data_IF_434204023569
#
_entry.id   IF_434204023569
#
_cell.length_a   1.000
_cell.length_b   1.000
_cell.length_c   1.000
_cell.angle_alpha   90.00
_cell.angle_beta   90.00
_cell.angle_gamma   90.00
#
_symmetry.space_group_name_H-M   'P 1'
#
loop_
_entity.id
_entity.type
_entity.pdbx_description
1 polymer ?
#
# COMPACT_ATOMS: atom_id res chain seq x y z
N UNK A 1 25.69 -6.52 10.36
CA UNK A 1 26.97 -5.94 10.76
C UNK A 1 26.08 -4.59 9.63
N UNK A 2 25.57 -4.53 8.74
CA UNK A 2 25.17 -3.46 7.95
C UNK A 2 24.33 -2.71 8.69
N UNK A 3 23.50 -2.85 9.51
CA UNK A 3 22.46 -2.49 10.03
C UNK A 3 23.12 -1.95 11.39
N UNK A 4 24.19 -2.39 12.12
CA UNK A 4 24.86 -1.05 13.31
C UNK A 4 25.52 0.08 12.79
N UNK A 5 25.40 0.02 11.33
CA UNK A 5 26.73 1.34 11.07
C UNK A 5 25.98 2.20 10.21
N UNK A 6 24.41 2.08 10.09
CA UNK A 6 23.44 2.47 8.91
C UNK A 6 22.59 3.71 9.96
N UNK A 7 22.19 5.02 9.30
CA UNK A 7 21.55 5.83 10.54
C UNK A 7 19.71 5.35 10.44
N UNK A 8 19.72 4.51 11.97
CA UNK A 8 18.34 4.46 12.36
C UNK A 8 17.83 5.73 13.30
N UNK A 9 16.36 5.96 12.93
CA UNK A 9 16.01 6.59 14.31
C UNK A 9 15.76 6.12 15.69
N UNK A 10 16.30 5.17 16.23
CA UNK A 10 16.50 4.57 16.90
C UNK A 10 18.26 3.82 16.86
N UNK A 11 19.21 4.12 17.58
CA UNK A 11 19.93 3.07 17.87
C UNK A 11 20.14 1.70 17.82
N UNK A 12 20.08 0.88 16.79
CA UNK A 12 20.40 -0.47 17.02
C UNK A 12 19.23 -1.12 16.82
N UNK A 13 17.87 -0.58 16.49
CA UNK A 13 16.71 -0.60 16.05
C UNK A 13 16.19 -0.10 15.26
N UNK A 14 15.44 -1.23 14.54
CA UNK A 14 14.63 -0.72 12.69
C UNK A 14 15.84 -0.90 11.70
N UNK A 15 15.05 -0.56 10.99
CA UNK A 15 16.23 -0.68 9.44
C UNK A 15 16.27 0.46 8.66
N UNK A 16 17.30 0.48 8.08
CA UNK A 16 17.57 2.29 7.65
C UNK A 16 16.83 2.42 6.20
N UNK A 17 16.12 3.33 5.90
CA UNK A 17 15.58 3.71 4.78
C UNK A 17 16.27 4.19 3.82
N UNK A 18 15.79 3.35 2.73
CA UNK A 18 16.26 4.07 1.55
C UNK A 18 18.04 3.14 1.14
N UNK A 19 17.68 2.07 1.76
CA UNK A 19 19.18 0.95 1.68
C UNK A 19 18.59 -0.31 0.91
N UNK A 20 18.82 -0.63 0.14
CA UNK A 20 18.39 -1.85 -0.94
C UNK A 20 18.27 -2.89 0.24
N UNK A 21 19.47 -3.50 0.33
CA UNK A 21 19.47 -4.90 1.49
C UNK A 21 18.28 -4.22 2.82
N UNK A 22 17.96 -3.12 3.21
CA UNK A 22 16.92 -3.16 3.82
C UNK A 22 15.65 -3.64 3.32
N UNK A 23 15.14 -3.30 1.87
CA UNK A 23 14.13 -3.46 1.17
C UNK A 23 13.53 -5.76 0.88
N UNK A 24 14.91 -6.27 1.06
CA UNK A 24 15.26 -7.31 0.71
C UNK A 24 14.63 -8.10 2.42
N UNK A 25 15.43 -7.42 3.33
CA UNK A 25 15.18 -7.69 4.70
C UNK A 25 13.59 -7.78 5.37
N UNK A 26 13.15 -6.31 4.97
CA UNK A 26 11.69 -6.11 4.69
C UNK A 26 10.80 -7.65 4.51
N UNK A 27 11.22 -8.13 3.62
CA UNK A 27 10.36 -9.03 2.37
C UNK A 27 10.92 -10.65 3.38
N UNK A 28 11.85 -10.16 3.91
CA UNK A 28 12.40 -11.62 3.83
C UNK A 28 12.00 -11.83 5.71
N UNK A 29 12.04 -11.09 6.38
CA UNK A 29 11.70 -11.19 7.94
C UNK A 29 10.51 -11.46 8.33
N UNK A 30 9.47 -10.85 7.63
CA UNK A 30 8.57 -11.65 7.81
C UNK A 30 7.92 -12.89 7.42
N UNK A 31 8.46 -13.69 6.67
CA UNK A 31 8.37 -14.98 5.75
C UNK A 31 8.02 -16.27 6.78
N UNK A 32 8.83 -16.29 8.11
CA UNK A 32 7.76 -17.33 8.67
C UNK A 32 6.67 -17.17 9.81
N UNK A 33 5.88 -16.04 9.26
CA UNK A 33 4.96 -15.87 10.13
C UNK A 33 3.86 -15.93 8.60
N UNK A 34 4.40 -15.72 7.63
CA UNK A 34 3.38 -15.08 6.27
C UNK A 34 3.27 -17.19 6.26
N UNK A 35 4.40 -17.62 6.08
CA UNK A 35 4.15 -18.98 6.14
C UNK A 35 3.43 -20.11 7.09
N UNK A 36 3.66 -19.63 8.24
CA UNK A 36 2.68 -19.94 9.46
C UNK A 36 1.14 -19.63 9.32
N UNK A 37 0.23 -18.36 8.38
CA UNK A 37 -0.87 -17.85 8.03
C UNK A 37 -1.19 -18.37 7.28
N UNK A 38 -0.55 -18.96 6.13
CA UNK A 38 -0.93 -19.62 5.28
C UNK A 38 -1.37 -20.66 5.67
N UNK A 39 -0.70 -21.68 6.27
CA UNK A 39 -1.33 -23.13 6.90
C UNK A 39 -2.08 -23.09 7.89
N UNK A 40 -2.39 -21.64 8.15
CA UNK A 40 -4.06 -21.64 9.67
C UNK A 40 -5.63 -22.42 8.50
N UNK A 41 -5.95 -23.47 8.99
CA UNK A 41 -7.26 -23.98 7.97
C UNK A 41 -8.38 -22.83 8.10
N UNK A 42 -8.78 -22.39 7.07
CA UNK A 42 -9.71 -21.77 6.71
C UNK A 42 -9.22 -20.20 5.98
N UNK A 43 -7.53 -20.04 6.09
CA UNK A 43 -7.29 -18.93 5.10
C UNK A 43 -7.37 -18.99 3.73
N UNK A 44 -8.28 -18.75 3.14
CA UNK A 44 -8.20 -18.56 1.56
C UNK A 44 -7.30 -17.94 1.01
N UNK A 45 -7.17 -16.40 1.14
CA UNK A 45 -5.63 -16.18 0.95
C UNK A 45 -5.28 -14.93 1.58
N UNK A 46 -3.58 -14.91 1.95
CA UNK A 46 -3.46 -13.98 3.04
C UNK A 46 -1.85 -13.94 1.59
N UNK A 47 -1.01 -12.44 2.24
CA UNK A 47 -0.03 -11.94 2.16
C UNK A 47 0.15 -10.71 2.52
N UNK A 48 1.75 -10.18 1.92
CA UNK A 48 1.84 -8.58 2.35
C UNK A 48 2.69 -8.20 1.08
N UNK A 49 2.61 -6.81 1.07
CA UNK A 49 3.47 -5.95 0.78
C UNK A 49 4.54 -4.67 1.38
N UNK A 50 5.18 -5.50 1.28
CA UNK A 50 6.22 -4.67 2.46
C UNK A 50 5.24 -4.30 3.88
N UNK A 51 5.10 -3.79 4.52
CA UNK A 51 4.28 -3.31 6.16
C UNK A 51 3.02 -3.72 5.81
N UNK A 52 2.37 -3.47 4.57
CA UNK A 52 0.75 -3.72 4.15
C UNK A 52 0.65 -5.55 4.74
N UNK A 53 0.08 -5.67 5.27
CA UNK A 53 -0.65 -7.61 5.02
C UNK A 53 -2.41 -7.07 4.72
N UNK A 54 -2.16 -8.41 4.19
CA UNK A 54 -3.87 -8.79 4.14
C UNK A 54 -4.06 -10.70 4.45
N UNK A 55 -5.30 -10.68 5.35
CA UNK A 55 -5.71 -11.93 5.24
C UNK A 55 -6.94 -12.42 5.42
N UNK A 56 -7.86 -13.18 4.11
CA UNK A 56 -9.01 -13.56 3.86
C UNK A 56 -9.55 -14.71 4.33
N UNK A 57 -10.36 -14.50 5.22
CA UNK A 57 -11.01 -15.86 6.19
C UNK A 57 -12.56 -15.23 6.12
N UNK A 58 -13.87 -16.67 5.95
CA UNK A 58 -14.83 -16.56 6.25
C UNK A 58 -15.59 -16.18 7.24
N UNK A 59 -15.02 -16.64 8.39
CA UNK A 59 -14.94 -17.01 9.72
C UNK A 59 -14.46 -15.62 10.69
N UNK A 60 -14.94 -14.76 10.65
CA UNK A 60 -14.82 -13.77 11.63
C UNK A 60 -14.15 -13.84 12.97
N UNK A 61 -14.49 -14.91 13.63
CA UNK A 61 -13.76 -15.32 15.08
C UNK A 61 -12.24 -16.27 14.60
N UNK A 62 -12.18 -16.94 13.97
CA UNK A 62 -11.03 -17.53 13.44
C UNK A 62 -9.92 -16.08 12.59
N UNK A 63 -10.67 -15.51 11.94
CA UNK A 63 -9.68 -14.53 11.69
C UNK A 63 -9.37 -13.48 12.77
N UNK A 64 -9.90 -13.25 13.44
CA UNK A 64 -9.75 -12.71 15.12
C UNK A 64 -8.48 -12.84 16.05
N UNK A 65 -8.83 -14.81 15.86
CA UNK A 65 -7.63 -15.25 16.45
C UNK A 65 -6.28 -15.57 15.29
N UNK A 66 -6.22 -15.86 14.05
CA UNK A 66 -5.02 -15.77 13.60
C UNK A 66 -4.29 -14.86 13.55
N UNK A 67 -5.19 -13.52 13.29
CA UNK A 67 -4.33 -12.11 13.69
C UNK A 67 -4.06 -11.98 15.37
N UNK A 68 -4.46 -12.34 16.42
CA UNK A 68 -4.07 -12.02 17.46
C UNK A 68 -2.26 -12.70 17.50
N UNK A 69 -2.52 -14.40 17.04
CA UNK A 69 -1.43 -15.25 17.40
C UNK A 69 -0.39 -14.29 16.17
N UNK A 70 -0.86 -13.79 15.07
CA UNK A 70 -0.02 -13.11 14.05
C UNK A 70 0.68 -12.46 14.53
N UNK A 71 0.35 -11.23 15.24
CA UNK A 71 0.75 -9.95 15.72
C UNK A 71 1.44 -11.09 17.28
N UNK A 72 1.24 -11.62 18.24
CA UNK A 72 2.28 -12.44 18.86
C UNK A 72 3.37 -12.55 18.68
N UNK A 73 3.28 -13.26 17.24
CA UNK A 73 4.03 -13.27 16.34
C UNK A 73 5.99 -12.77 15.77
N UNK A 74 5.28 -11.41 15.22
CA UNK A 74 5.95 -10.25 15.15
C UNK A 74 6.57 -9.77 16.02
N UNK A 75 5.67 -9.74 17.56
CA UNK A 75 5.74 -9.43 18.46
C UNK A 75 7.17 -10.17 18.99
N UNK A 76 7.55 -11.38 19.31
CA UNK A 76 8.34 -12.29 19.54
C UNK A 76 9.61 -12.09 18.13
N UNK A 77 9.74 -11.52 17.29
CA UNK A 77 10.73 -11.59 16.68
C UNK A 77 11.09 -9.44 16.79
N UNK A 78 10.66 -9.13 17.64
CA UNK A 78 10.58 -7.48 17.67
C UNK A 78 10.32 -6.74 16.40
N UNK A 79 9.47 -7.17 15.72
CA UNK A 79 8.00 -6.22 15.18
C UNK A 79 6.97 -5.55 15.66
N UNK A 80 6.94 -4.48 15.92
CA UNK A 80 6.08 -3.73 16.36
C UNK A 80 4.46 -3.49 15.76
N UNK A 81 3.53 -4.51 15.40
CA UNK A 81 2.79 -4.24 14.78
C UNK A 81 1.62 -2.84 15.06
N UNK A 82 1.47 -2.07 14.28
CA UNK A 82 0.10 -0.97 14.42
C UNK A 82 -1.63 -1.57 14.30
N UNK A 83 -1.66 -1.67 16.00
CA UNK A 83 -3.07 -2.33 16.11
C UNK A 83 -3.92 -1.06 15.93
N UNK A 84 -3.91 0.42 15.85
CA UNK A 84 -4.72 0.81 15.30
C UNK A 84 -4.93 0.98 13.88
N UNK A 85 -4.07 0.34 13.01
CA UNK A 85 -4.62 0.47 11.62
C UNK A 85 -5.09 -0.96 11.12
N UNK A 86 -5.23 -2.00 11.94
CA UNK A 86 -5.55 -3.49 11.83
C UNK A 86 -7.08 -2.83 11.35
N UNK A 87 -7.60 -3.38 10.65
CA UNK A 87 -8.97 -3.67 10.40
C UNK A 87 -9.63 -4.60 10.10
N UNK A 88 -10.58 -5.33 10.33
CA UNK A 88 -11.24 -6.40 9.83
C UNK A 88 -12.78 -5.99 9.24
N UNK A 89 -12.64 -6.04 7.80
CA UNK A 89 -13.61 -5.27 6.93
C UNK A 89 -14.61 -6.56 6.32
N UNK A 90 -15.58 -6.28 6.19
CA UNK A 90 -16.37 -7.56 5.43
C UNK A 90 -16.28 -7.53 3.81
N UNK A 91 -16.00 -8.20 3.08
CA UNK A 91 -15.58 -8.15 1.63
C UNK A 91 -16.76 -7.47 0.32
N UNK A 92 -17.98 -7.31 1.14
CA UNK A 92 -18.93 -6.52 0.81
C UNK A 92 -19.06 -4.75 0.54
N UNK A 93 -17.91 -4.69 1.42
CA UNK A 93 -17.61 -3.27 1.39
C UNK A 93 -16.33 -3.14 1.00
N UNK A 94 -16.43 -1.36 0.33
CA UNK A 94 -15.24 -1.73 -0.05
C UNK A 94 -14.13 -0.94 0.87
N UNK A 95 -12.85 -1.40 0.41
CA UNK A 95 -11.36 -2.04 1.44
C UNK A 95 -10.09 -0.81 0.64
N UNK A 96 -9.13 -0.77 1.35
CA UNK A 96 -8.01 0.02 0.81
C UNK A 96 -7.06 -0.51 1.19
N UNK A 97 -5.97 -0.66 0.29
CA UNK A 97 -5.00 -2.19 0.05
C UNK A 97 -3.88 -0.88 -0.68
N UNK A 98 -2.44 -1.14 -0.38
CA UNK A 98 -1.55 -0.63 -1.63
C UNK A 98 -2.01 0.64 -2.00
N UNK A 99 -2.48 1.58 -2.03
CA UNK A 99 -3.12 3.12 -2.10
C UNK A 99 -4.42 2.80 -3.15
N UNK A 100 -4.79 1.67 -3.21
CA UNK A 100 -5.91 1.26 -4.56
C UNK A 100 -7.45 1.18 -3.18
N UNK A 101 -8.33 0.91 -3.89
CA UNK A 101 -9.52 1.00 -3.64
C UNK A 101 -10.09 0.02 -4.06
N UNK A 102 -10.47 -1.46 -3.59
CA UNK A 102 -11.21 -2.47 -4.25
C UNK A 102 -12.51 -2.47 -3.55
N UNK A 103 -13.04 -2.81 -4.38
CA UNK A 103 -14.64 -3.26 -4.34
C UNK A 103 -15.03 -4.62 -5.23
N UNK A 104 -15.85 -5.25 -3.98
CA UNK A 104 -16.25 -6.63 -4.97
C UNK A 104 -17.65 -6.24 -5.39
N UNK A 105 -18.32 -6.54 -6.09
CA UNK A 105 -19.78 -6.77 -6.95
C UNK A 105 -20.07 -8.52 -6.64
N UNK A 106 -21.62 -7.98 -5.64
CA UNK A 106 -22.59 -9.39 -5.38
C UNK A 106 -22.15 -10.61 -6.44
N UNK A 107 -21.92 -9.92 -8.28
CA UNK A 107 -21.84 -10.98 -8.82
C UNK A 107 -20.61 -11.54 -9.68
N UNK A 108 -19.20 -10.96 -8.14
CA UNK A 108 -17.76 -11.79 -7.92
C UNK A 108 -16.77 -10.60 -8.45
N UNK A 109 -17.73 -9.95 -9.49
CA UNK A 109 -16.48 -8.88 -10.42
C UNK A 109 -15.86 -7.83 -9.09
N UNK A 110 -14.53 -7.70 -9.29
CA UNK A 110 -13.34 -6.95 -8.40
C UNK A 110 -13.38 -5.51 -9.32
N UNK A 111 -13.27 -4.71 -8.67
CA UNK A 111 -13.07 -3.24 -9.25
C UNK A 111 -12.15 -2.98 -8.55
N UNK A 112 -10.63 -2.41 -8.94
CA UNK A 112 -10.11 -1.73 -8.35
C UNK A 112 -9.52 -0.29 -8.71
N UNK A 113 -9.80 0.57 -8.51
CA UNK A 113 -9.94 2.03 -8.17
C UNK A 113 -8.77 3.03 -8.05
N UNK A 114 -8.08 3.85 -8.44
CA UNK A 114 -7.51 4.74 -7.69
C UNK A 114 -7.28 5.54 -6.50
N UNK A 115 -6.51 5.68 -6.06
CA UNK A 115 -7.44 6.52 -4.78
C UNK A 115 -7.54 8.25 -5.07
N UNK A 116 -8.84 8.48 -4.59
CA UNK A 116 -9.21 9.82 -4.48
C UNK A 116 -8.38 10.89 -4.30
N UNK A 117 -7.73 10.67 -3.08
CA UNK A 117 -6.33 11.44 -2.46
C UNK A 117 -5.21 11.67 -3.35
N UNK A 118 -5.03 11.06 -4.12
CA UNK A 118 -4.05 10.48 -5.47
C UNK A 118 -4.27 11.62 -6.60
N UNK A 119 -5.72 11.57 -7.07
CA UNK A 119 -6.02 12.66 -8.01
C UNK A 119 -6.76 14.34 -7.50
N UNK A 120 -6.52 14.62 -6.29
CA UNK A 120 -6.63 15.68 -5.90
C UNK A 120 -5.18 16.24 -5.42
N UNK A 121 -4.50 15.34 -5.43
CA UNK A 121 -2.87 15.82 -5.44
C UNK A 121 -2.72 16.59 -6.50
N UNK A 122 -2.44 15.29 -7.61
CA UNK A 122 -2.19 15.53 -8.87
C UNK A 122 -2.89 16.84 -9.77
N UNK A 123 -4.08 17.40 -9.31
CA UNK A 123 -5.00 18.69 -9.65
C UNK A 123 -4.28 19.99 -8.90
N UNK A 124 -3.75 19.35 -7.56
CA UNK A 124 -3.41 20.58 -6.96
C UNK A 124 -1.78 21.07 -7.85
N UNK A 125 -1.04 19.81 -8.20
CA UNK A 125 0.25 19.85 -8.93
C UNK A 125 0.66 20.62 -9.95
N UNK A 126 -0.34 19.80 -10.41
CA UNK A 126 -0.98 20.40 -12.33
C UNK A 126 -1.19 21.90 -12.13
N UNK A 127 -2.11 22.46 -11.16
CA UNK A 127 -2.28 23.98 -10.96
C UNK A 127 -1.39 24.45 -10.71
N UNK A 128 0.19 24.20 -10.06
CA UNK A 128 1.29 24.41 -9.42
C UNK A 128 1.48 24.98 -10.31
N UNK A 129 1.88 23.71 -11.12
CA UNK A 129 2.91 24.04 -12.25
C UNK A 129 2.39 24.59 -14.08
N UNK A 130 1.08 24.85 -13.95
CA UNK A 130 0.20 25.70 -14.97
C UNK A 130 1.31 27.06 -14.39
N UNK A 131 0.77 27.63 -13.28
CA UNK A 131 1.18 28.64 -12.70
C UNK A 131 2.86 28.86 -12.81
N UNK A 132 4.03 28.45 -12.57
CA UNK A 132 5.25 28.48 -12.71
C UNK A 132 5.26 28.46 -14.10
N UNK A 133 4.27 28.07 -15.04
CA UNK A 133 4.78 27.88 -16.36
C UNK A 133 3.95 29.43 -16.93
N UNK A 134 3.06 30.19 -16.66
CA UNK A 134 3.08 30.92 -16.97
C UNK A 134 4.01 32.04 -16.70
N UNK A 135 4.83 31.96 -15.02
CA UNK A 135 5.74 32.95 -14.59
C UNK A 135 6.93 32.87 -15.23
N UNK A 136 7.02 31.92 -16.16
CA UNK A 136 8.56 31.48 -17.06
C UNK A 136 9.65 30.64 -16.09
N UNK A 137 9.21 29.86 -14.91
CA UNK A 137 10.09 28.85 -14.31
C UNK A 137 10.07 27.97 -14.33
N UNK A 138 8.73 26.99 -15.09
CA UNK A 138 8.94 25.62 -15.60
C UNK A 138 8.67 25.88 -17.58
N UNK A 139 9.25 24.66 -17.50
CA UNK A 139 8.84 24.22 -19.27
C UNK A 139 7.21 23.55 -19.69
N UNK A 140 7.15 23.53 -20.60
CA UNK A 140 5.27 22.98 -20.90
C UNK A 140 5.90 21.17 -21.19
N UNK A 141 7.73 20.67 -20.95
CA UNK A 141 7.65 19.04 -21.36
C UNK A 141 7.39 18.73 -19.79
N UNK A 142 7.72 19.58 -19.05
CA UNK A 142 7.91 19.13 -17.19
C UNK A 142 6.06 19.02 -17.01
N UNK A 143 5.27 19.16 -17.66
CA UNK A 143 3.84 19.24 -17.12
C UNK A 143 3.31 18.21 -18.18
N UNK A 144 3.67 17.71 -19.29
CA UNK A 144 3.46 16.80 -20.12
C UNK A 144 3.96 15.82 -19.53
N UNK A 145 5.33 15.48 -19.10
CA UNK A 145 5.98 14.14 -18.20
C UNK A 145 5.41 13.92 -17.37
N UNK A 146 4.63 14.94 -16.58
CA UNK A 146 3.90 14.65 -15.15
C UNK A 146 2.61 14.33 -15.58
N UNK A 147 2.02 14.62 -16.46
CA UNK A 147 0.32 14.10 -17.25
C UNK A 147 1.13 12.56 -17.62
N UNK A 148 1.70 12.21 -18.30
CA UNK A 148 2.10 10.72 -19.09
C UNK A 148 2.64 9.88 -17.85
N UNK A 149 3.37 10.11 -16.83
CA UNK A 149 3.31 9.26 -15.29
C UNK A 149 2.28 9.36 -14.57
N UNK A 150 1.17 10.17 -14.49
CA UNK A 150 -0.32 9.99 -13.75
C UNK A 150 -1.41 9.18 -14.51
N UNK A 151 -1.04 9.24 -16.37
CA UNK A 151 -1.62 8.66 -16.95
C UNK A 151 -1.13 7.29 -16.82
N UNK A 152 0.57 7.03 -16.83
CA UNK A 152 0.49 5.31 -16.75
C UNK A 152 -0.01 4.93 -15.46
N UNK A 153 0.43 5.51 -14.33
CA UNK A 153 0.12 5.11 -12.60
C UNK A 153 -1.47 4.89 -13.43
N UNK A 154 -2.85 5.60 -13.64
CA UNK A 154 -4.38 5.17 -13.53
C UNK A 154 -4.00 4.18 -14.57
N UNK A 155 -3.69 3.95 -15.62
CA UNK A 155 -4.18 2.59 -16.36
C UNK A 155 -4.26 1.48 -16.21
N UNK A 156 -3.62 1.30 -14.74
CA UNK A 156 -3.59 0.55 -14.12
C UNK A 156 -4.63 -0.27 -13.36
N UNK A 157 -5.81 0.89 -12.98
CA UNK A 157 -6.93 0.46 -12.83
C UNK A 157 -8.34 0.97 -13.33
N UNK A 158 -9.21 0.38 -12.41
CA UNK A 158 -10.49 0.64 -13.62
C UNK A 158 -11.01 1.47 -13.59
N UNK A 159 -10.19 2.96 -13.60
CA UNK A 159 -10.63 4.38 -13.37
C UNK A 159 -10.22 5.17 -14.79
N UNK A 160 -10.74 4.63 -16.25
CA UNK A 160 -10.94 5.39 -17.31
C UNK A 160 -11.39 6.89 -17.04
N UNK A 161 -12.73 6.52 -16.54
CA UNK A 161 -13.12 8.07 -16.38
C UNK A 161 -12.76 9.24 -15.91
N UNK A 162 -11.84 8.84 -14.81
CA UNK A 162 -11.35 10.00 -13.93
C UNK A 162 -10.23 10.44 -14.65
N UNK A 163 -9.44 9.65 -15.17
CA UNK A 163 -8.05 9.99 -16.20
C UNK A 163 -8.17 11.28 -16.85
N UNK A 164 -9.68 11.31 -17.55
CA UNK A 164 -10.37 12.33 -18.70
C UNK A 164 -10.67 13.71 -17.97
N UNK A 165 -11.12 13.42 -16.45
CA UNK A 165 -11.19 14.73 -15.80
C UNK A 165 -9.23 15.72 -15.05
N UNK A 166 -8.29 14.87 -15.93
CA UNK A 166 -7.20 15.43 -15.48
C UNK A 166 -6.79 16.21 -16.65
N UNK A 167 -7.28 15.97 -17.48
CA UNK A 167 -7.15 16.50 -19.12
C UNK A 167 -8.30 17.33 -18.93
N UNK A 168 -9.06 17.95 -18.46
CA UNK A 168 -9.58 19.28 -18.09
C UNK A 168 -9.91 20.09 -17.14
#
# INVERSE_FOLDING_TARGET
TIIRHSPCQTPGRGLPLGVEPSQQEMVALPSPVDNWVKCQAGVHCAGHYMDDYYIIIPDVEQLKNVVREMVRRFEAMGIRVNKRKCQIIPLTKPFRFCKARFTLSPTGKVTVNGSRDGIKRARRKLKLFHREFLEGKRDLKDIEQYMECQGAYYRNFNDHGRLLRLRR
#
